data_IF_903707787226
#
_entry.id   IF_903707787226
#
_cell.length_a   1.000
_cell.length_b   1.000
_cell.length_c   1.000
_cell.angle_alpha   90.00
_cell.angle_beta   90.00
_cell.angle_gamma   90.00
#
_symmetry.space_group_name_H-M   'P 1'
#
loop_
_entity.id
_entity.type
_entity.pdbx_description
1 polymer ?
#
# COMPACT_ATOMS: atom_id res chain seq x y z
N UNK A 1 -26.45 13.42 4.04
CA UNK A 1 -26.36 12.93 3.23
C UNK A 1 -25.47 12.17 1.73
N UNK A 2 -24.43 13.23 1.97
CA UNK A 2 -23.50 12.17 0.45
C UNK A 2 -22.78 11.28 0.62
N UNK A 3 -22.65 10.97 1.94
CA UNK A 3 -22.23 9.54 2.42
C UNK A 3 -22.95 8.59 2.05
N UNK A 4 -24.37 8.66 2.76
CA UNK A 4 -25.57 7.39 2.26
C UNK A 4 -25.73 7.47 0.59
N UNK A 5 -25.37 8.17 0.01
CA UNK A 5 -25.70 7.95 -1.67
C UNK A 5 -24.74 7.50 -2.48
N UNK A 6 -23.17 7.32 -1.48
CA UNK A 6 -21.87 6.79 -2.05
C UNK A 6 -22.02 5.17 -1.89
N UNK A 7 -22.85 5.28 -0.45
CA UNK A 7 -23.06 3.65 -0.28
C UNK A 7 -24.30 2.58 -1.12
N UNK A 8 -25.03 3.81 -1.41
CA UNK A 8 -26.56 3.07 -2.02
C UNK A 8 -26.06 2.82 -3.85
N UNK A 9 -25.15 3.78 -3.99
CA UNK A 9 -24.82 3.39 -5.63
C UNK A 9 -23.73 2.36 -5.38
N UNK A 10 -22.78 1.92 -4.32
CA UNK A 10 -21.78 0.82 -4.50
C UNK A 10 -22.79 -0.33 -4.70
N UNK A 11 -23.54 -0.41 -3.27
CA UNK A 11 -24.40 -1.15 -3.47
C UNK A 11 -25.51 -1.63 -4.27
N UNK A 12 -25.64 -0.78 -5.14
CA UNK A 12 -26.94 -1.10 -6.23
C UNK A 12 -25.64 -1.65 -7.75
N UNK A 13 -24.52 -1.93 -7.13
CA UNK A 13 -23.70 -2.46 -8.45
C UNK A 13 -22.94 -3.55 -8.37
N UNK A 14 -23.21 -4.13 -6.65
CA UNK A 14 -22.76 -5.25 -6.08
C UNK A 14 -23.67 -6.26 -6.30
N UNK A 15 -23.30 -7.66 -6.45
CA UNK A 15 -24.27 -8.61 -6.26
C UNK A 15 -24.97 -8.92 -5.35
N UNK A 16 -26.56 -9.26 -5.25
CA UNK A 16 -27.45 -9.52 -4.16
C UNK A 16 -26.76 -9.90 -2.99
N UNK A 17 -25.71 -10.57 -2.75
CA UNK A 17 -25.25 -11.99 -2.15
C UNK A 17 -24.31 -10.82 -1.14
N UNK A 18 -23.98 -9.50 -1.55
CA UNK A 18 -22.75 -8.66 -1.34
C UNK A 18 -23.95 -7.36 -1.19
N UNK A 19 -24.60 -7.14 -0.87
CA UNK A 19 -25.43 -5.75 -0.58
C UNK A 19 -25.40 -5.94 1.03
N UNK A 20 -25.40 -6.77 1.35
CA UNK A 20 -26.09 -6.58 2.78
C UNK A 20 -24.35 -6.41 3.79
N UNK A 21 -23.31 -6.34 3.26
CA UNK A 21 -22.22 -6.32 3.69
C UNK A 21 -21.84 -4.77 3.74
N UNK A 22 -21.66 -4.38 4.98
CA UNK A 22 -20.54 -3.24 5.38
C UNK A 22 -19.92 -2.77 4.17
N UNK A 23 -19.89 -1.31 3.43
CA UNK A 23 -18.63 -1.19 2.59
C UNK A 23 -17.45 -0.85 3.44
N UNK A 24 -16.23 -0.87 3.38
CA UNK A 24 -14.89 -0.66 3.87
C UNK A 24 -15.02 1.08 3.77
N UNK A 25 -14.74 1.33 4.73
CA UNK A 25 -14.75 2.48 5.06
C UNK A 25 -13.76 3.35 5.98
N UNK A 26 -12.90 3.58 5.16
CA UNK A 26 -11.26 4.21 5.67
C UNK A 26 -11.35 5.78 5.96
N UNK A 27 -11.62 6.29 7.14
CA UNK A 27 -11.09 7.64 7.18
C UNK A 27 -10.03 8.00 7.62
N UNK A 28 -9.06 9.16 6.58
CA UNK A 28 -7.67 9.15 6.78
C UNK A 28 -7.47 10.86 7.78
N UNK A 29 -6.93 10.02 9.02
CA UNK A 29 -6.69 11.10 9.88
C UNK A 29 -5.06 10.52 10.80
N UNK A 30 -4.42 11.76 11.15
CA UNK A 30 -3.44 11.04 11.95
C UNK A 30 -3.53 10.88 13.38
N UNK A 31 -5.13 10.23 13.78
CA UNK A 31 -5.48 9.71 15.14
C UNK A 31 -5.54 8.16 14.88
N UNK A 32 -5.60 7.89 13.34
CA UNK A 32 -5.66 6.39 13.23
C UNK A 32 -4.12 5.16 13.04
N UNK A 33 -4.53 4.18 12.98
CA UNK A 33 -3.75 3.21 12.83
C UNK A 33 -2.44 3.40 12.10
N UNK A 34 -1.51 3.52 11.79
CA UNK A 34 -0.37 3.78 11.28
C UNK A 34 -0.67 3.05 9.74
N UNK A 35 -0.81 3.04 8.33
CA UNK A 35 -0.57 2.39 7.32
C UNK A 35 0.52 1.15 7.13
N UNK A 36 0.75 0.39 6.64
CA UNK A 36 1.23 -0.49 6.52
C UNK A 36 1.31 -1.60 5.40
N UNK A 37 2.05 -2.11 5.11
CA UNK A 37 2.54 -3.29 4.13
C UNK A 37 1.08 -3.94 3.77
N UNK A 38 0.40 -4.60 5.12
CA UNK A 38 0.11 -5.82 5.69
C UNK A 38 -1.75 -5.05 5.62
N UNK A 39 -1.98 -3.99 5.71
CA UNK A 39 -2.98 -3.68 5.87
C UNK A 39 -3.28 -3.00 4.56
N UNK A 40 -2.43 -2.90 3.78
CA UNK A 40 -2.79 -2.28 2.32
C UNK A 40 -3.17 -3.83 1.67
N UNK A 41 -2.53 -5.46 1.99
CA UNK A 41 -3.04 -6.17 1.47
C UNK A 41 -4.32 -7.02 1.76
N UNK A 42 -4.42 -6.57 3.24
CA UNK A 42 -5.93 -6.65 3.27
C UNK A 42 -7.10 -5.75 2.59
N UNK A 43 -6.70 -4.45 2.40
CA UNK A 43 -7.53 -3.36 1.98
C UNK A 43 -7.46 -3.87 0.44
N UNK A 44 -6.67 -4.52 -0.63
CA UNK A 44 -6.80 -5.17 -1.92
C UNK A 44 -7.79 -6.53 -1.46
N UNK A 45 -8.13 -7.16 -0.53
CA UNK A 45 -9.38 -7.90 -0.56
C UNK A 45 -10.85 -7.44 -0.96
N UNK A 46 -10.99 -6.18 -0.42
CA UNK A 46 -12.41 -5.19 -0.49
C UNK A 46 -12.63 -5.26 -2.39
N UNK A 47 -13.59 -5.66 -2.37
CA UNK A 47 -14.48 -5.12 -3.66
C UNK A 47 -14.67 -3.85 -4.20
N UNK A 48 -14.92 -2.82 -3.02
CA UNK A 48 -15.38 -1.58 -2.60
C UNK A 48 -14.52 -0.76 -1.63
N UNK A 49 -13.61 0.19 -1.46
CA UNK A 49 -13.19 1.05 -0.43
C UNK A 49 -13.69 2.22 -0.67
N UNK A 50 -13.95 3.09 0.56
CA UNK A 50 -14.24 4.63 0.09
C UNK A 50 -13.16 5.42 1.05
N UNK A 51 -12.44 6.25 0.88
CA UNK A 51 -12.20 6.84 1.47
C UNK A 51 -12.51 8.22 1.84
N UNK A 52 -12.56 8.18 3.15
CA UNK A 52 -13.36 9.50 3.59
C UNK A 52 -12.09 10.51 4.38
N UNK A 53 -11.82 11.46 3.06
CA UNK A 53 -11.17 12.44 3.35
C UNK A 53 -11.53 14.25 4.10
N UNK A 54 -10.73 14.04 5.04
CA UNK A 54 -11.30 15.62 6.38
C UNK A 54 -10.65 16.44 5.72
N UNK A 55 -11.13 17.66 5.38
CA UNK A 55 -10.48 18.56 5.46
C UNK A 55 -11.37 19.83 6.95
N UNK A 56 -10.24 20.83 7.28
CA UNK A 56 -10.71 21.82 7.78
C UNK A 56 -10.63 21.62 9.40
N UNK A 57 -11.93 21.99 10.56
CA UNK A 57 -11.91 21.40 12.09
C UNK A 57 -12.45 19.92 11.40
N UNK A 58 -12.28 19.37 10.34
CA UNK A 58 -12.94 17.72 11.10
C UNK A 58 -14.40 17.41 10.59
N UNK A 59 -14.63 16.31 10.94
CA UNK A 59 -15.75 15.83 10.39
C UNK A 59 -17.10 15.73 12.07
N UNK A 60 -18.12 15.62 11.68
CA UNK A 60 -18.97 15.43 12.94
C UNK A 60 -18.51 13.99 13.16
N UNK A 61 -18.23 13.66 14.45
CA UNK A 61 -18.58 12.34 15.28
C UNK A 61 -19.33 11.76 15.07
N UNK A 62 -20.63 12.02 14.99
CA UNK A 62 -21.62 11.24 15.04
C UNK A 62 -21.89 10.17 13.48
N UNK A 63 -21.46 10.86 12.68
CA UNK A 63 -21.05 10.53 11.28
C UNK A 63 -19.93 9.20 11.45
N UNK A 64 -19.07 10.03 11.50
CA UNK A 64 -17.96 9.00 12.17
C UNK A 64 -18.10 7.89 12.27
N UNK A 65 -18.73 7.67 13.60
CA UNK A 65 -19.32 6.52 14.13
C UNK A 65 -19.91 5.31 13.33
N UNK A 66 -21.10 6.55 13.29
CA UNK A 66 -22.02 5.47 12.26
C UNK A 66 -21.34 5.25 10.50
N UNK A 67 -20.03 5.93 10.22
CA UNK A 67 -20.22 5.32 8.77
C UNK A 67 -18.86 4.36 8.63
N UNK A 68 -17.52 4.68 9.74
CA UNK A 68 -16.21 4.61 9.41
C UNK A 68 -16.18 3.68 10.04
N UNK A 69 -15.54 2.28 9.53
CA UNK A 69 -14.89 1.24 9.70
C UNK A 69 -12.95 1.12 10.64
N UNK A 70 -12.61 2.06 9.97
CA UNK A 70 -10.98 1.97 10.13
C UNK A 70 -10.57 3.99 9.99
N UNK A 71 -10.30 3.61 11.22
CA UNK A 71 -8.84 4.98 10.95
C UNK A 71 -8.01 5.43 11.11
N UNK A 72 -6.81 5.37 9.48
CA UNK A 72 -6.02 5.00 9.36
C UNK A 72 -5.08 6.30 8.96
N UNK A 73 -3.69 6.53 9.56
CA UNK A 73 -2.59 7.40 9.45
C UNK A 73 -1.98 7.00 8.45
N UNK A 74 -1.10 8.06 7.82
CA UNK A 74 0.06 7.92 6.91
C UNK A 74 1.71 8.15 7.80
N UNK A 75 1.60 8.15 9.27
CA UNK A 75 2.53 8.96 9.74
C UNK A 75 2.68 10.35 11.04
N UNK A 76 3.18 10.48 11.55
CA UNK A 76 2.73 11.44 12.78
C UNK A 76 3.49 12.75 12.48
N UNK A 77 2.84 13.19 11.60
CA UNK A 77 2.26 14.33 11.15
C UNK A 77 1.21 15.21 10.63
N UNK A 78 1.30 16.33 10.20
CA UNK A 78 -0.39 16.99 10.02
C UNK A 78 -0.27 17.21 8.59
N UNK A 79 -0.91 17.19 7.60
CA UNK A 79 -1.68 17.64 6.37
C UNK A 79 -2.29 18.16 6.21
N UNK A 80 -2.62 19.20 5.06
CA UNK A 80 -3.33 20.62 4.73
C UNK A 80 -5.08 19.49 4.53
N UNK A 81 -5.00 18.28 4.28
CA UNK A 81 -6.01 16.93 3.55
C UNK A 81 -5.47 15.96 3.83
N UNK A 82 -6.76 15.03 3.63
CA UNK A 82 -6.86 13.67 3.43
C UNK A 82 -6.61 13.05 2.20
N UNK A 83 -6.32 13.84 0.89
CA UNK A 83 -6.40 13.45 -0.10
C UNK A 83 -4.69 12.86 -0.88
N UNK A 84 -3.77 13.28 -0.14
CA UNK A 84 -2.72 13.33 -0.35
C UNK A 84 -2.57 11.56 0.57
N UNK A 85 -2.31 11.80 1.62
CA UNK A 85 -2.82 10.24 2.39
C UNK A 85 -3.68 8.91 1.01
N UNK A 86 -4.93 9.25 1.20
CA UNK A 86 -5.54 8.46 0.27
C UNK A 86 -4.87 8.50 -0.89
N UNK A 87 -4.10 8.82 -1.75
CA UNK A 87 -3.48 8.74 -3.02
C UNK A 87 -2.10 7.68 -2.65
N UNK A 88 -1.48 7.85 -0.99
CA UNK A 88 -0.75 7.11 -0.58
C UNK A 88 -1.38 5.58 -0.59
N UNK A 89 -2.21 5.61 -0.07
CA UNK A 89 -3.01 4.16 0.22
C UNK A 89 -3.16 3.32 -0.88
N UNK A 90 -4.34 4.22 -1.17
CA UNK A 90 -4.94 3.97 -3.06
C UNK A 90 -3.44 2.98 -3.67
N UNK A 91 -2.23 4.05 -4.18
CA UNK A 91 -1.41 3.37 -5.19
C UNK A 91 -0.88 2.08 -4.15
N UNK A 92 -0.49 1.79 -2.85
CA UNK A 92 0.38 0.78 -2.16
C UNK A 92 -1.23 -0.12 -2.38
N UNK A 93 -1.96 0.18 -2.13
CA UNK A 93 -3.39 -1.04 -2.05
C UNK A 93 -3.31 -1.47 -3.46
N UNK A 94 -3.81 -1.08 -4.24
CA UNK A 94 -3.44 -0.98 -5.67
C UNK A 94 -2.50 -2.18 -5.93
N UNK A 95 -1.49 -2.31 -5.88
CA UNK A 95 0.17 -2.99 -6.40
C UNK A 95 -0.31 -4.24 -5.86
N UNK A 96 -1.16 -4.71 -4.93
CA UNK A 96 -1.77 -6.06 -4.09
C UNK A 96 -2.62 -6.33 -5.04
N UNK A 97 -3.47 -5.47 -5.86
CA UNK A 97 -4.42 -6.42 -7.15
C UNK A 97 -3.58 -7.07 -7.65
N UNK A 98 -4.32 -8.06 -7.77
CA UNK A 98 -3.84 -8.91 -9.43
C UNK A 98 -3.63 -8.48 -10.41
N UNK A 99 -2.79 -8.76 -11.33
CA UNK A 99 -2.79 -7.94 -13.15
C UNK A 99 -2.70 -6.38 -12.79
N UNK A 100 -2.41 -5.88 -11.79
CA UNK A 100 -2.02 -4.03 -11.72
C UNK A 100 -0.31 -3.99 -11.98
N UNK A 101 0.29 -4.60 -11.41
CA UNK A 101 1.68 -4.59 -11.93
C UNK A 101 1.71 -5.51 -12.70
N UNK A 102 2.46 -5.11 -14.18
CA UNK A 102 2.59 -6.16 -15.42
C UNK A 102 3.88 -7.45 -15.57
N UNK A 103 4.37 -7.75 -14.12
CA UNK A 103 5.46 -8.64 -13.41
C UNK A 103 5.01 -8.76 -12.40
N UNK A 104 3.82 -10.15 -12.51
CA UNK A 104 3.66 -11.00 -11.07
C UNK A 104 4.60 -11.29 -10.74
N UNK A 105 6.26 -10.97 -10.78
CA UNK A 105 7.42 -11.24 -9.99
C UNK A 105 8.13 -10.31 -9.53
N UNK A 106 7.31 -9.14 -9.64
CA UNK A 106 7.86 -7.82 -9.03
C UNK A 106 7.57 -7.39 -7.70
N UNK A 107 6.23 -7.83 -7.52
CA UNK A 107 5.85 -7.58 -5.90
C UNK A 107 6.93 -8.58 -5.11
N UNK A 108 7.36 -10.11 -5.47
CA UNK A 108 7.51 -10.73 -4.46
C UNK A 108 8.61 -10.54 -3.96
N UNK A 109 9.63 -9.62 -4.42
CA UNK A 109 11.30 -9.59 -4.22
C UNK A 109 10.94 -7.58 -3.77
N UNK A 110 10.46 -7.51 -3.13
CA UNK A 110 10.33 -5.66 -3.00
C UNK A 110 10.35 -6.06 -1.26
N UNK A 111 10.13 -4.55 -0.99
CA UNK A 111 10.98 -4.52 0.19
C UNK A 111 9.39 -4.70 1.09
N UNK A 112 9.41 -5.04 2.27
CA UNK A 112 8.23 -5.50 3.57
C UNK A 112 7.49 -6.94 3.09
N UNK A 113 7.60 -7.49 1.64
CA UNK A 113 7.48 -8.73 1.03
C UNK A 113 8.65 -9.86 1.89
N UNK A 114 8.13 -10.48 3.00
CA UNK A 114 8.70 -11.36 3.88
C UNK A 114 9.95 -10.73 5.12
N UNK A 115 9.14 -9.69 5.50
CA UNK A 115 9.69 -8.58 6.63
C UNK A 115 11.21 -8.22 5.98
N UNK A 116 11.67 -8.33 4.85
CA UNK A 116 12.92 -8.07 4.33
C UNK A 116 12.71 -6.66 3.74
N UNK A 117 14.39 -5.99 3.66
CA UNK A 117 14.42 -5.40 3.07
C UNK A 117 15.10 -5.61 1.31
N UNK A 118 14.67 -4.37 0.49
CA UNK A 118 14.94 -5.20 -0.94
C UNK A 118 16.61 -4.77 -1.18
N UNK A 119 17.43 -5.51 -1.57
CA UNK A 119 19.00 -5.87 -1.90
C UNK A 119 18.99 -4.48 -2.82
N UNK A 120 20.48 -4.81 -2.66
CA UNK A 120 20.98 -3.33 -3.14
C UNK A 120 21.00 -3.55 -5.13
N UNK A 121 20.30 -2.38 -5.55
CA UNK A 121 20.00 -2.47 -7.05
C UNK A 121 21.48 -1.57 -7.34
N UNK A 122 21.71 -2.26 -8.87
CA UNK A 122 23.02 -2.29 -9.77
C UNK A 122 22.76 -1.83 -11.62
N UNK A 123 23.33 -1.14 -11.66
CA UNK A 123 22.53 -0.99 -13.11
C UNK A 123 23.95 -0.63 -13.97
N UNK A 124 24.27 -0.34 -15.65
CA UNK A 124 25.32 -0.34 -15.71
C UNK A 124 25.39 1.62 -15.60
N UNK A 125 26.82 1.98 -16.11
CA UNK A 125 27.87 1.23 -16.12
C UNK A 125 28.20 0.28 -15.42
N UNK A 126 29.33 -0.55 -15.41
CA UNK A 126 29.74 -1.66 -14.38
C UNK A 126 30.44 -0.77 -13.25
N UNK A 127 31.31 0.17 -13.91
CA UNK A 127 31.90 1.09 -12.74
C UNK A 127 31.68 2.41 -13.03
N UNK A 128 31.16 3.39 -11.63
CA UNK A 128 30.77 4.71 -11.75
C UNK A 128 31.59 5.75 -10.73
N UNK A 129 32.67 6.20 -11.23
CA UNK A 129 33.19 7.33 -10.28
C UNK A 129 34.21 5.92 -9.10
N UNK A 130 34.71 5.39 -9.83
CA UNK A 130 35.57 4.40 -9.17
C UNK A 130 34.97 2.98 -8.14
N UNK A 131 33.76 2.83 -8.17
CA UNK A 131 32.58 2.19 -7.44
C UNK A 131 32.15 0.76 -8.59
N UNK A 132 32.69 0.21 -8.14
CA UNK A 132 32.70 -1.21 -9.16
C UNK A 132 30.76 -1.89 -8.47
N UNK A 133 30.43 -2.55 -9.52
CA UNK A 133 29.63 -3.39 -9.29
C UNK A 133 30.11 -4.99 -8.52
N UNK A 134 29.21 -5.45 -7.66
CA UNK A 134 29.46 -6.59 -7.35
C UNK A 134 30.00 -7.81 -8.16
N UNK A 135 30.97 -8.13 -8.30
CA UNK A 135 31.25 -9.60 -9.41
C UNK A 135 30.33 -10.74 -9.25
N UNK A 136 29.84 -11.09 -8.29
CA UNK A 136 28.99 -11.69 -8.07
C UNK A 136 27.69 -11.39 -9.08
N UNK A 137 27.12 -10.34 -9.51
CA UNK A 137 26.03 -9.99 -10.04
C UNK A 137 26.65 -10.08 -11.53
N UNK A 138 27.79 -10.01 -11.71
CA UNK A 138 28.14 -9.88 -13.50
C UNK A 138 28.46 -11.35 -13.53
N UNK A 139 28.47 -12.58 -12.30
CA UNK A 139 29.09 -13.76 -12.95
C UNK A 139 27.79 -14.78 -13.45
N UNK A 140 26.86 -14.31 -14.30
CA UNK A 140 25.73 -15.32 -14.68
C UNK A 140 25.08 -15.95 -14.02
N UNK A 141 25.50 -16.80 -12.64
CA UNK A 141 25.61 -17.35 -11.84
C UNK A 141 24.19 -16.94 -10.94
N UNK A 142 23.46 -17.62 -11.51
CA UNK A 142 21.43 -17.20 -10.82
C UNK A 142 21.75 -17.88 -9.63
N UNK A 143 22.48 -18.72 -9.17
CA UNK A 143 22.14 -19.44 -7.41
C UNK A 143 23.39 -18.53 -6.80
N UNK A 144 24.23 -18.04 -6.97
CA UNK A 144 25.04 -17.20 -5.96
C UNK A 144 24.06 -15.83 -6.44
N UNK A 145 23.66 -15.16 -7.54
CA UNK A 145 23.21 -14.08 -7.20
C UNK A 145 21.93 -13.77 -6.81
N UNK A 146 21.56 -15.27 -6.56
CA UNK A 146 20.08 -15.24 -5.49
C UNK A 146 20.51 -15.16 -4.08
N UNK A 147 21.59 -15.88 -3.78
CA UNK A 147 22.03 -15.67 -2.41
C UNK A 147 22.77 -14.75 -2.16
N UNK A 148 23.61 -13.94 -2.96
CA UNK A 148 23.86 -12.57 -2.37
C UNK A 148 23.30 -11.58 -2.04
N UNK A 149 21.88 -11.75 -3.31
CA UNK A 149 20.59 -10.71 -2.57
C UNK A 149 19.90 -11.41 -1.41
N UNK A 150 20.14 -12.15 -1.31
CA UNK A 150 18.94 -12.32 0.22
C UNK A 150 20.13 -11.99 1.16
N UNK A 151 21.41 -12.12 1.42
CA UNK A 151 22.35 -11.69 2.27
C UNK A 151 22.11 -10.42 2.31
N UNK A 152 22.17 -9.54 1.59
CA UNK A 152 22.17 -8.20 1.69
C UNK A 152 20.97 -7.46 1.83
N UNK A 153 19.97 -7.79 1.47
CA UNK A 153 18.42 -7.76 2.32
C UNK A 153 18.33 -8.02 3.64
N UNK A 154 19.04 -9.25 4.49
CA UNK A 154 19.15 -9.33 5.64
C UNK A 154 19.67 -8.61 6.37
N UNK A 155 21.36 -8.18 5.20
CA UNK A 155 22.49 -7.00 6.19
C UNK A 155 21.38 -5.73 6.16
N UNK A 156 20.54 -5.43 5.84
CA UNK A 156 19.88 -3.73 5.53
C UNK A 156 18.72 -3.93 6.80
N UNK A 157 17.92 -5.33 6.98
CA UNK A 157 16.86 -5.17 7.65
C UNK A 157 17.29 -5.13 9.04
#
# INVERSE_FOLDING_TARGET
>A
MLFRSVEEKIRSRQPEELRDRPVRTVYVTPQGAVFNQQMAKEFAKEEDLIFLCGHYEGIDERVLEETVTDYVSIGDYVLTGGELPAMVMIDAISRMVPGVLANGESGETESFEGDLLEYPQYSRPEEWHGKQVPKVLLSGNQRKIAEWRRQEAERRT
#
